data_IF_413673481023
#
_entry.id   IF_413673481023
#
_cell.length_a   1.000
_cell.length_b   1.000
_cell.length_c   1.000
_cell.angle_alpha   90.00
_cell.angle_beta   90.00
_cell.angle_gamma   90.00
#
_symmetry.space_group_name_H-M   'P 1'
#
loop_
_entity.id
_entity.type
_entity.pdbx_description
1 polymer ?
#
# COMPACT_ATOMS: atom_id res chain seq x y z
N UNK A 1 -25.55 4.35 -11.63
CA UNK A 1 -26.33 4.25 -10.47
C UNK A 1 -26.08 5.43 -9.15
N UNK A 2 -27.29 5.26 -8.25
CA UNK A 2 -26.88 6.18 -7.28
C UNK A 2 -25.61 5.27 -6.44
N UNK A 3 -24.70 6.50 -5.95
CA UNK A 3 -23.83 6.20 -5.42
C UNK A 3 -24.06 6.88 -4.01
N UNK A 4 -23.48 6.04 -2.77
CA UNK A 4 -23.16 6.44 -1.68
C UNK A 4 -22.37 6.30 -0.75
N UNK A 5 -21.22 7.23 0.00
CA UNK A 5 -20.17 6.86 0.41
C UNK A 5 -20.06 7.06 1.74
N UNK A 6 -19.57 6.02 2.34
CA UNK A 6 -19.63 5.95 3.88
C UNK A 6 -17.89 6.46 4.00
N UNK A 7 -17.86 7.51 4.57
CA UNK A 7 -16.52 7.85 4.56
C UNK A 7 -15.67 9.01 3.61
N UNK A 8 -16.29 10.29 3.78
CA UNK A 8 -15.97 11.15 2.64
C UNK A 8 -14.23 12.01 3.06
N UNK A 9 -13.53 10.64 3.49
CA UNK A 9 -11.99 10.80 3.53
C UNK A 9 -11.03 11.38 2.14
N UNK A 10 -9.52 10.37 2.38
CA UNK A 10 -9.26 11.10 1.25
C UNK A 10 -9.42 9.60 0.36
N UNK A 11 -9.90 9.02 0.17
CA UNK A 11 -10.12 8.00 -0.49
C UNK A 11 -11.60 8.16 -1.16
N UNK A 12 -12.61 8.16 -0.12
CA UNK A 12 -13.67 7.73 -0.69
C UNK A 12 -14.38 9.31 -1.33
N UNK A 13 -13.76 10.49 -1.45
CA UNK A 13 -14.14 11.13 -1.72
C UNK A 13 -13.41 11.35 -3.43
N UNK A 14 -11.90 11.11 -3.44
CA UNK A 14 -11.39 10.60 -4.79
C UNK A 14 -12.25 9.79 -5.32
N UNK A 15 -12.38 8.48 -4.92
CA UNK A 15 -13.24 7.43 -5.77
C UNK A 15 -14.70 8.11 -6.27
N UNK A 16 -15.28 8.84 -5.35
CA UNK A 16 -16.44 9.24 -5.55
C UNK A 16 -16.86 10.55 -6.89
N UNK A 17 -15.75 11.23 -6.64
CA UNK A 17 -15.09 12.54 -7.91
C UNK A 17 -14.93 11.71 -9.10
N UNK A 18 -14.41 10.49 -8.89
CA UNK A 18 -13.91 9.77 -10.60
C UNK A 18 -15.47 8.99 -10.87
N UNK A 19 -16.52 8.56 -9.99
CA UNK A 19 -17.24 8.00 -10.30
C UNK A 19 -18.72 8.60 -11.18
N UNK A 20 -18.68 10.03 -10.16
CA UNK A 20 -19.29 11.16 -10.82
C UNK A 20 -18.73 11.64 -12.01
N UNK A 21 -17.77 12.02 -12.48
CA UNK A 21 -17.32 12.10 -14.03
C UNK A 21 -17.61 11.12 -15.06
N UNK A 22 -17.86 10.19 -14.42
CA UNK A 22 -17.86 8.44 -15.20
C UNK A 22 -19.51 8.36 -15.29
N UNK A 23 -20.56 9.32 -14.89
CA UNK A 23 -21.40 9.27 -15.16
C UNK A 23 -22.46 8.74 -14.07
N UNK A 24 -21.93 8.69 -13.26
CA UNK A 24 -22.77 7.69 -12.12
C UNK A 24 -23.48 9.43 -11.02
N UNK A 25 -24.55 8.94 -10.25
CA UNK A 25 -24.93 10.15 -9.33
C UNK A 25 -24.57 10.00 -7.87
N UNK A 26 -23.64 10.98 -7.24
CA UNK A 26 -23.49 10.21 -6.05
C UNK A 26 -24.74 10.87 -4.99
N UNK A 27 -25.53 10.26 -4.81
CA UNK A 27 -26.79 10.48 -3.55
C UNK A 27 -26.16 10.98 -1.97
N UNK A 28 -25.17 10.43 -1.31
CA UNK A 28 -24.75 11.25 -0.32
C UNK A 28 -23.62 10.98 -0.13
N UNK A 29 -23.07 11.49 1.03
CA UNK A 29 -21.73 11.08 1.43
C UNK A 29 -21.85 11.06 3.20
N UNK A 30 -20.92 10.39 4.32
CA UNK A 30 -21.15 10.53 5.31
C UNK A 30 -19.43 11.24 5.73
N UNK A 31 -19.49 12.46 6.73
CA UNK A 31 -18.62 13.21 6.62
C UNK A 31 -18.20 13.01 8.40
N UNK A 32 -17.27 12.52 8.80
CA UNK A 32 -17.36 12.62 10.64
C UNK A 32 -16.40 13.64 11.35
N UNK A 33 -15.79 14.41 10.18
CA UNK A 33 -14.68 15.30 10.88
C UNK A 33 -14.90 16.89 10.28
N UNK A 34 -14.79 17.72 10.51
CA UNK A 34 -14.41 18.62 10.07
C UNK A 34 -13.84 19.09 8.67
N UNK A 35 -12.35 17.98 8.69
CA UNK A 35 -11.53 17.67 7.75
C UNK A 35 -12.50 17.10 6.58
N UNK A 36 -13.06 16.01 6.59
CA UNK A 36 -13.87 15.35 5.72
C UNK A 36 -14.92 16.11 5.14
N UNK A 37 -15.87 17.34 6.04
CA UNK A 37 -17.11 17.84 5.22
C UNK A 37 -15.87 18.76 4.36
N UNK A 38 -14.74 19.55 4.85
CA UNK A 38 -14.60 20.57 3.89
C UNK A 38 -13.80 20.02 2.60
N UNK A 39 -13.40 19.03 2.76
CA UNK A 39 -13.01 17.28 1.83
C UNK A 39 -14.14 17.43 0.59
N UNK A 40 -15.36 17.01 1.11
CA UNK A 40 -16.50 16.59 0.78
C UNK A 40 -17.08 17.58 -0.45
N UNK A 41 -16.88 19.12 0.58
CA UNK A 41 -17.22 20.27 -0.30
C UNK A 41 -16.67 20.36 -1.52
N UNK A 42 -15.20 20.67 -1.49
CA UNK A 42 -14.06 20.66 -2.54
C UNK A 42 -14.04 19.83 -3.87
N UNK A 43 -14.47 18.37 -3.10
CA UNK A 43 -14.24 17.27 -3.93
C UNK A 43 -15.63 16.91 -5.05
N UNK A 44 -16.99 17.00 -4.20
CA UNK A 44 -18.12 16.58 -4.38
C UNK A 44 -19.10 17.99 -4.60
N UNK A 45 -19.09 18.76 -4.80
CA UNK A 45 -19.91 20.15 -4.18
C UNK A 45 -21.15 19.77 -4.67
N UNK A 46 -22.27 19.96 -4.04
CA UNK A 46 -23.61 19.75 -4.12
C UNK A 46 -24.15 17.94 -3.36
N UNK A 47 -23.27 17.30 -2.88
CA UNK A 47 -23.36 16.36 -2.36
C UNK A 47 -24.04 16.07 -0.69
N UNK A 48 -24.85 15.91 -0.68
CA UNK A 48 -25.22 16.27 0.92
C UNK A 48 -24.77 15.29 1.62
N UNK A 49 -24.60 16.17 2.97
CA UNK A 49 -23.50 14.82 3.91
C UNK A 49 -24.89 14.30 4.43
N UNK A 50 -25.28 13.45 4.42
CA UNK A 50 -25.99 12.38 5.03
C UNK A 50 -25.30 11.26 6.29
N UNK A 51 -27.00 10.81 7.01
CA UNK A 51 -26.21 9.63 7.90
C UNK A 51 -26.08 8.18 7.37
N UNK A 52 -25.75 8.05 8.22
CA UNK A 52 -25.03 6.18 7.22
C UNK A 52 -26.12 5.42 7.46
N UNK A 53 -27.04 5.21 7.95
CA UNK A 53 -28.19 4.49 7.27
C UNK A 53 -29.10 5.09 6.45
N UNK A 54 -29.19 6.41 6.17
CA UNK A 54 -29.91 7.31 4.85
C UNK A 54 -29.25 6.93 3.58
N UNK A 55 -27.91 7.19 3.35
CA UNK A 55 -26.90 6.77 2.90
C UNK A 55 -27.09 5.34 1.89
N UNK A 56 -27.41 4.36 2.69
CA UNK A 56 -27.52 2.42 2.63
C UNK A 56 -28.87 2.65 1.87
N UNK A 57 -29.66 3.47 2.35
CA UNK A 57 -31.37 3.20 1.63
C UNK A 57 -31.60 3.85 0.17
N UNK A 58 -30.29 5.17 0.22
CA UNK A 58 -30.62 5.77 -0.73
C UNK A 58 -29.83 5.43 -2.03
N UNK A 59 -29.15 4.29 -1.78
CA UNK A 59 -27.55 3.61 -2.26
C UNK A 59 -27.37 2.58 -3.48
N UNK A 60 -27.70 2.52 -4.82
CA UNK A 60 -27.67 0.70 -5.55
C UNK A 60 -26.31 0.65 -5.31
N UNK A 61 -24.88 1.52 -4.96
CA UNK A 61 -23.62 1.40 -4.72
C UNK A 61 -23.08 1.60 -3.61
N UNK A 62 -23.03 1.16 -2.26
CA UNK A 62 -22.39 2.05 -1.24
C UNK A 62 -20.69 1.55 -1.41
N UNK A 63 -20.02 2.47 -0.80
CA UNK A 63 -18.56 2.38 -0.52
C UNK A 63 -18.09 3.11 0.31
N UNK A 64 -17.85 1.70 1.31
CA UNK A 64 -17.09 1.69 2.80
C UNK A 64 -15.65 2.25 2.57
N UNK A 65 -15.30 3.43 2.71
CA UNK A 65 -14.19 3.88 2.18
C UNK A 65 -12.94 4.43 4.23
N UNK A 66 -13.00 3.46 4.97
CA UNK A 66 -13.21 3.67 6.05
C UNK A 66 -11.87 2.85 6.24
N UNK A 67 -11.50 3.03 8.00
CA UNK A 67 -10.32 2.11 8.25
C UNK A 67 -10.72 0.92 8.73
N UNK A 68 -9.68 0.19 8.41
CA UNK A 68 -9.70 -1.60 8.78
C UNK A 68 -10.76 -1.88 10.11
N UNK A 69 -10.13 -1.50 11.08
CA UNK A 69 -11.09 -1.24 12.44
C UNK A 69 -12.82 -0.92 12.72
N UNK A 70 -13.13 -0.30 11.47
CA UNK A 70 -13.82 0.30 11.60
C UNK A 70 -15.37 -0.54 10.77
N UNK A 71 -14.37 -0.94 9.94
CA UNK A 71 -14.86 -2.03 8.79
C UNK A 71 -16.16 -3.06 9.46
N UNK A 72 -15.46 -3.66 9.86
CA UNK A 72 -16.87 -5.26 10.63
C UNK A 72 -17.57 -4.21 11.67
N UNK A 73 -17.03 -3.57 12.56
CA UNK A 73 -18.45 -3.06 13.47
C UNK A 73 -19.27 -2.36 12.60
N UNK A 74 -18.84 -1.58 11.52
CA UNK A 74 -19.84 -0.66 10.55
C UNK A 74 -21.34 -1.54 9.98
N UNK A 75 -20.69 -2.81 9.51
CA UNK A 75 -21.18 -3.61 8.85
C UNK A 75 -22.39 -4.48 9.32
N UNK A 76 -21.74 -5.05 10.59
CA UNK A 76 -22.65 -5.72 11.59
C UNK A 76 -23.46 -4.58 12.19
N UNK A 77 -23.49 -3.33 12.29
CA UNK A 77 -24.45 -2.18 12.80
C UNK A 77 -25.38 -1.99 12.10
N UNK A 78 -24.84 -1.79 10.79
CA UNK A 78 -26.18 -1.69 9.46
C UNK A 78 -27.01 -3.09 9.50
N UNK A 79 -26.25 -4.26 9.77
CA UNK A 79 -27.11 -5.55 9.80
C UNK A 79 -28.34 -6.23 10.32
N UNK A 80 -27.61 -5.55 11.96
CA UNK A 80 -28.57 -5.54 13.11
C UNK A 80 -29.69 -4.38 13.23
N UNK A 81 -29.58 -3.26 12.01
CA UNK A 81 -30.43 -2.57 12.06
C UNK A 81 -31.57 -2.71 10.75
N UNK A 82 -31.25 -4.14 10.03
CA UNK A 82 -31.61 -4.25 8.74
C UNK A 82 -31.71 -3.29 7.15
N UNK A 83 -30.47 -2.59 7.52
CA UNK A 83 -30.53 -1.57 6.73
C UNK A 83 -30.06 -1.99 4.95
N UNK A 84 -29.37 -2.67 5.34
CA UNK A 84 -29.05 -3.66 4.05
C UNK A 84 -30.27 -4.00 2.96
N UNK A 85 -29.87 -4.16 1.61
CA UNK A 85 -30.96 -4.46 0.55
C UNK A 85 -30.35 -5.49 -0.03
N UNK A 86 -31.28 -5.97 -0.55
CA UNK A 86 -31.18 -7.36 -1.80
C UNK A 86 -31.02 -6.63 -2.91
N UNK A 87 -29.74 -6.98 -3.11
CA UNK A 87 -29.24 -6.85 -4.87
C UNK A 87 -28.37 -5.40 -4.70
N UNK A 88 -28.04 -4.96 -3.33
CA UNK A 88 -27.19 -3.68 -3.44
C UNK A 88 -25.71 -3.76 -3.48
N UNK A 89 -25.36 -2.86 -4.21
CA UNK A 89 -23.77 -3.52 -4.27
C UNK A 89 -23.06 -2.97 -3.24
N UNK A 90 -22.15 -3.80 -2.40
CA UNK A 90 -21.56 -2.88 -1.10
C UNK A 90 -20.05 -3.55 -1.02
N UNK A 91 -19.22 -2.25 -1.51
CA UNK A 91 -17.61 -2.52 -1.64
C UNK A 91 -17.16 -1.68 -0.39
N UNK A 92 -15.86 -2.17 -0.21
CA UNK A 92 -14.47 -1.57 0.45
C UNK A 92 -13.38 -1.11 -0.17
N UNK A 93 -12.80 -0.45 0.38
CA UNK A 93 -11.61 -0.09 0.02
C UNK A 93 -10.21 -0.59 0.19
N UNK A 94 -10.35 -0.84 1.35
CA UNK A 94 -8.89 -2.34 2.24
C UNK A 94 -8.13 -3.02 1.11
N UNK A 95 -7.10 -2.16 1.09
CA UNK A 95 -5.92 -4.14 1.24
C UNK A 95 -5.93 -5.33 1.50
N UNK A 96 -6.05 -5.23 2.91
CA UNK A 96 -6.10 -6.04 3.63
C UNK A 96 -7.26 -7.04 3.79
N UNK A 97 -8.49 -7.24 3.78
CA UNK A 97 -9.64 -7.78 3.65
C UNK A 97 -9.97 -7.95 2.39
N UNK A 98 -10.56 -9.31 1.92
CA UNK A 98 -11.62 -9.84 1.04
C UNK A 98 -12.90 -9.59 0.87
N UNK A 99 -13.48 -10.22 0.89
CA UNK A 99 -14.97 -9.79 0.99
C UNK A 99 -16.05 -10.27 2.15
N UNK A 100 -15.07 -11.25 3.12
CA UNK A 100 -15.58 -12.23 4.40
C UNK A 100 -15.86 -10.63 5.65
N UNK A 101 -15.12 -9.35 5.44
CA UNK A 101 -15.52 -8.19 6.16
C UNK A 101 -16.79 -7.89 5.85
N UNK A 102 -17.75 -8.34 4.70
CA UNK A 102 -18.98 -7.70 4.23
C UNK A 102 -20.13 -9.06 4.22
N UNK A 103 -19.77 -9.68 4.94
CA UNK A 103 -20.67 -11.49 5.70
C UNK A 103 -21.77 -10.72 5.86
N UNK A 104 -21.69 -9.63 6.72
CA UNK A 104 -22.97 -8.83 7.22
C UNK A 104 -23.90 -8.37 6.47
N UNK A 105 -23.71 -7.85 5.45
CA UNK A 105 -24.45 -7.20 4.16
C UNK A 105 -24.50 -8.55 3.27
N UNK A 106 -23.48 -9.43 2.72
CA UNK A 106 -23.75 -10.41 2.03
C UNK A 106 -25.35 -11.78 2.65
N UNK A 107 -25.22 -11.68 3.52
CA UNK A 107 -26.22 -12.16 4.71
C UNK A 107 -27.95 -11.29 3.97
N UNK A 108 -27.76 -10.52 3.57
CA UNK A 108 -28.66 -9.40 3.85
C UNK A 108 -29.51 -9.56 2.21
N UNK A 109 -28.24 -10.34 1.14
CA UNK A 109 -28.47 -10.63 0.11
C UNK A 109 -28.12 -9.38 -0.75
N UNK A 110 -26.86 -8.32 -0.34
CA UNK A 110 -25.78 -7.38 -1.08
C UNK A 110 -24.78 -8.34 -1.96
N UNK A 111 -24.33 -7.77 -3.05
CA UNK A 111 -23.60 -8.08 -4.09
C UNK A 111 -22.20 -7.75 -3.46
N UNK A 112 -21.17 -7.65 -2.21
CA UNK A 112 -20.54 -7.70 -1.98
C UNK A 112 -19.16 -7.85 -2.86
N UNK A 113 -18.43 -6.95 -2.89
CA UNK A 113 -16.35 -6.09 -3.65
C UNK A 113 -15.71 -5.64 -2.04
N UNK A 114 -14.36 -6.40 -2.60
CA UNK A 114 -13.60 -5.60 -2.13
C UNK A 114 -12.91 -4.52 -3.21
N UNK A 115 -12.32 -3.14 -3.35
CA UNK A 115 -11.84 -2.68 -4.55
C UNK A 115 -10.92 -1.81 -3.99
N UNK A 116 -9.75 -2.16 -4.45
CA UNK A 116 -8.27 -1.70 -3.55
C UNK A 116 -7.84 -1.05 -4.72
N UNK A 117 -8.02 0.16 -4.86
CA UNK A 117 -7.27 1.11 -5.51
C UNK A 117 -5.51 1.54 -5.09
N UNK A 118 -4.58 0.90 -5.67
CA UNK A 118 -3.00 0.95 -5.26
C UNK A 118 -2.44 2.12 -5.45
N UNK A 119 -2.40 2.88 -5.08
CA UNK A 119 -1.64 4.91 -4.78
C UNK A 119 -2.30 5.24 -3.32
N UNK A 120 -1.39 6.35 -2.99
CA UNK A 120 -1.08 7.15 -1.93
C UNK A 120 -2.17 7.97 -2.20
N UNK A 121 -3.62 8.12 -1.26
CA UNK A 121 -4.42 9.18 -1.46
C UNK A 121 -4.07 10.60 -0.49
N UNK A 122 -3.75 11.64 -1.15
CA UNK A 122 -3.25 13.34 -0.61
C UNK A 122 -4.68 13.67 -0.37
N UNK A 123 -5.83 13.21 -0.84
CA UNK A 123 -7.20 14.02 -0.34
C UNK A 123 -7.40 15.24 -1.32
N UNK A 124 -6.85 15.24 -2.33
CA UNK A 124 -7.04 16.51 -3.27
C UNK A 124 -7.51 15.97 -4.68
N UNK A 125 -7.75 16.59 -5.51
CA UNK A 125 -8.23 17.08 -6.88
C UNK A 125 -7.17 16.32 -7.58
N UNK A 126 -5.67 16.17 -7.50
CA UNK A 126 -4.96 15.21 -7.94
C UNK A 126 -5.36 14.14 -8.26
N UNK A 127 -6.01 13.16 -6.87
CA UNK A 127 -5.84 12.09 -6.73
C UNK A 127 -6.50 11.62 -7.90
N UNK A 128 -7.72 11.93 -8.24
CA UNK A 128 -9.17 11.54 -9.28
C UNK A 128 -7.64 11.67 -10.90
N UNK A 129 -6.68 12.73 -11.17
CA UNK A 129 -6.36 12.39 -11.76
C UNK A 129 -5.59 11.32 -12.11
N UNK A 130 -5.12 11.19 -11.04
CA UNK A 130 -3.71 9.84 -10.55
C UNK A 130 -4.79 8.52 -10.72
N UNK A 131 -5.98 7.91 -10.00
CA UNK A 131 -6.44 7.26 -10.81
C UNK A 131 -6.68 6.72 -12.08
N UNK A 132 -6.43 7.51 -13.40
CA UNK A 132 -6.39 7.37 -14.24
C UNK A 132 -4.98 6.87 -14.63
N UNK A 133 -5.27 5.29 -15.04
CA UNK A 133 -4.01 4.74 -15.17
C UNK A 133 -3.45 3.72 -13.93
N UNK A 134 -4.12 3.91 -12.43
CA UNK A 134 -3.97 3.55 -11.46
C UNK A 134 -4.23 1.64 -11.28
N UNK A 135 -3.65 0.83 -10.89
CA UNK A 135 -4.05 -0.67 -10.96
C UNK A 135 -5.30 -0.51 -9.80
N UNK A 136 -6.51 -1.52 -9.77
CA UNK A 136 -6.90 -1.71 -8.64
C UNK A 136 -7.18 -3.01 -8.45
N UNK A 137 -7.01 -3.20 -7.12
CA UNK A 137 -7.34 -4.67 -6.82
C UNK A 137 -8.86 -5.05 -6.21
N UNK A 138 -8.99 -6.07 -7.52
CA UNK A 138 -10.61 -6.59 -7.16
C UNK A 138 -10.73 -8.20 -6.54
N UNK A 139 -11.86 -8.19 -5.56
CA UNK A 139 -11.65 -9.51 -4.49
C UNK A 139 -13.57 -9.86 -4.49
N UNK A 140 -13.85 -10.55 -5.56
CA UNK A 140 -15.30 -11.20 -5.14
C UNK A 140 -15.27 -11.97 -5.89
N UNK A 141 -17.02 -12.63 -5.32
CA UNK A 141 -17.07 -13.81 -6.11
C UNK A 141 -17.03 -13.84 -7.76
N UNK A 142 -16.66 -15.04 -8.24
CA UNK A 142 -16.25 -15.26 -9.50
C UNK A 142 -17.77 -14.45 -10.63
N UNK A 143 -19.19 -14.11 -9.85
CA UNK A 143 -19.70 -14.07 -11.06
C UNK A 143 -19.92 -12.01 -10.98
N UNK A 144 -19.41 -12.01 -9.81
CA UNK A 144 -19.28 -10.41 -9.45
C UNK A 144 -18.11 -9.43 -9.87
N UNK A 145 -16.67 -10.45 -10.09
CA UNK A 145 -15.36 -9.77 -11.00
C UNK A 145 -15.95 -8.84 -11.88
N UNK A 146 -16.71 -8.98 -12.73
CA UNK A 146 -16.83 -7.92 -14.05
C UNK A 146 -17.54 -6.68 -13.27
N UNK A 147 -18.33 -6.90 -12.43
CA UNK A 147 -18.03 -5.17 -11.56
C UNK A 147 -17.92 -4.66 -10.96
N UNK A 148 -16.46 -5.32 -10.72
CA UNK A 148 -15.50 -4.85 -10.00
C UNK A 148 -14.42 -4.20 -10.47
N UNK A 149 -14.16 -5.15 -11.87
CA UNK A 149 -13.27 -4.57 -12.95
C UNK A 149 -14.34 -3.25 -13.70
N UNK A 150 -15.62 -3.43 -14.49
CA UNK A 150 -16.35 -2.14 -14.66
C UNK A 150 -15.89 -1.04 -13.90
N UNK A 151 -16.28 -1.04 -13.17
CA UNK A 151 -16.19 0.05 -11.87
C UNK A 151 -14.41 0.23 -11.69
N UNK A 152 -13.79 -0.37 -12.00
CA UNK A 152 -12.02 0.28 -11.87
C UNK A 152 -12.42 1.06 -13.14
N UNK A 153 -12.00 0.58 -14.34
CA UNK A 153 -12.54 0.89 -15.94
C UNK A 153 -13.29 2.24 -15.74
N UNK A 154 -14.29 2.45 -15.50
CA UNK A 154 -15.02 3.69 -15.39
C UNK A 154 -14.25 4.85 -14.75
N UNK A 155 -13.63 4.34 -13.21
CA UNK A 155 -12.97 5.34 -13.07
C UNK A 155 -11.41 5.78 -13.75
N UNK A 156 -11.04 5.36 -14.58
CA UNK A 156 -9.70 5.33 -15.70
C UNK A 156 -8.85 4.43 -15.59
N UNK A 157 -9.20 3.39 -14.23
CA UNK A 157 -8.21 2.23 -13.95
C UNK A 157 -7.88 1.15 -14.52
N UNK A 158 -7.15 0.17 -14.47
CA UNK A 158 -6.80 -1.27 -14.62
C UNK A 158 -6.88 -2.01 -13.42
N UNK A 159 -8.41 -2.89 -13.70
CA UNK A 159 -8.50 -4.05 -12.62
C UNK A 159 -7.67 -5.07 -12.69
N UNK A 160 -6.88 -5.78 -11.86
CA UNK A 160 -6.51 -6.72 -11.41
C UNK A 160 -7.41 -7.82 -10.30
N UNK A 161 -7.59 -8.84 -10.76
CA UNK A 161 -8.46 -9.75 -9.86
C UNK A 161 -7.35 -10.60 -8.84
N UNK A 162 -7.54 -10.33 -7.78
CA UNK A 162 -6.85 -11.16 -5.78
C UNK A 162 -7.76 -11.78 -5.25
N UNK A 163 -8.11 -12.54 -5.07
CA UNK A 163 -9.01 -13.56 -4.28
C UNK A 163 -8.67 -13.23 -2.70
N UNK A 164 -9.98 -13.24 -2.28
CA UNK A 164 -10.43 -12.61 -0.97
C UNK A 164 -9.09 -13.46 0.27
N UNK A 165 -9.10 -14.53 0.11
CA UNK A 165 -7.75 -15.19 0.87
C UNK A 165 -6.59 -14.90 0.78
N UNK A 166 -5.82 -14.31 -0.76
CA UNK A 166 -4.56 -13.73 -0.53
C UNK A 166 -4.50 -12.63 -0.24
N UNK A 167 -5.36 -11.71 0.44
CA UNK A 167 -5.44 -10.15 0.81
C UNK A 167 -4.69 -9.88 1.65
N UNK A 168 -4.63 -10.62 2.80
CA UNK A 168 -3.10 -10.42 3.73
C UNK A 168 -1.91 -10.47 3.19
N UNK A 169 -2.06 -11.46 2.42
CA UNK A 169 -0.22 -11.25 2.03
C UNK A 169 -0.41 -10.39 0.83
N UNK A 170 -1.15 -10.01 -0.23
CA UNK A 170 -1.08 -9.30 -0.72
C UNK A 170 -0.95 -7.83 -0.10
N UNK A 171 -1.58 -7.54 1.12
CA UNK A 171 -1.30 -5.77 1.58
C UNK A 171 -0.01 -6.08 2.28
N UNK A 172 0.58 -7.02 3.06
CA UNK A 172 2.02 -7.62 3.52
C UNK A 172 3.16 -7.20 2.42
N UNK A 173 2.49 -7.72 1.38
CA UNK A 173 4.05 -7.37 0.35
C UNK A 173 3.72 -5.57 0.02
N UNK A 174 2.66 -5.30 -0.37
CA UNK A 174 2.71 -3.87 -0.05
C UNK A 174 3.85 -3.30 0.62
N UNK A 175 2.88 -3.48 2.17
CA UNK A 175 3.36 -2.59 2.76
C UNK A 175 5.36 -2.83 3.08
N UNK A 176 5.53 -4.48 3.13
CA UNK A 176 7.16 -4.61 2.88
C UNK A 176 7.74 -3.80 1.97
N UNK A 177 7.71 -3.43 0.70
CA UNK A 177 8.09 -2.83 -0.09
C UNK A 177 8.01 -1.21 -0.10
N UNK A 178 6.47 -0.81 0.59
CA UNK A 178 6.93 0.28 0.86
C UNK A 178 7.91 0.97 2.29
N UNK A 179 7.45 0.08 3.17
CA UNK A 179 8.72 0.18 4.47
C UNK A 179 10.27 -0.08 4.03
N UNK A 180 10.63 -0.56 3.19
CA UNK A 180 11.92 -1.43 2.94
C UNK A 180 12.72 0.08 1.97
N UNK A 181 11.75 0.53 1.07
CA UNK A 181 12.10 2.08 0.43
C UNK A 181 12.22 3.28 1.10
N UNK A 182 11.18 3.28 2.17
CA UNK A 182 11.26 4.57 3.22
C UNK A 182 12.29 4.47 4.00
N UNK A 183 12.37 2.91 4.54
CA UNK A 183 13.97 3.17 5.59
C UNK A 183 15.41 3.68 5.04
N UNK A 184 15.48 2.63 3.91
CA UNK A 184 16.62 2.63 2.97
C UNK A 184 16.82 4.09 2.86
N UNK A 185 15.52 4.99 1.97
CA UNK A 185 16.24 6.41 1.81
C UNK A 185 16.41 6.92 3.47
N UNK A 186 15.65 7.23 4.14
CA UNK A 186 15.52 7.70 5.98
C UNK A 186 17.51 7.62 6.34
N UNK A 187 17.44 6.07 5.84
CA UNK A 187 18.74 5.60 6.73
C UNK A 187 19.88 6.40 5.92
N UNK A 188 19.86 6.05 4.14
CA UNK A 188 20.72 7.07 2.98
C UNK A 188 21.29 8.32 3.98
N UNK A 189 19.71 9.11 3.51
CA UNK A 189 19.59 10.76 3.91
C UNK A 189 20.49 10.89 5.25
N UNK A 190 20.15 10.33 5.83
CA UNK A 190 20.83 10.64 7.56
C UNK A 190 22.57 10.26 7.27
N UNK A 191 23.23 9.55 6.80
CA UNK A 191 24.85 8.84 7.07
C UNK A 191 24.91 9.85 5.65
N UNK A 192 24.35 10.67 4.77
CA UNK A 192 24.97 11.79 3.80
C UNK A 192 24.88 13.17 4.46
N UNK A 193 23.78 13.48 5.45
CA UNK A 193 23.54 14.45 6.02
C UNK A 193 24.92 14.62 7.23
N UNK A 194 25.56 13.33 7.97
CA UNK A 194 26.40 12.94 8.77
C UNK A 194 27.89 13.29 8.16
N UNK A 195 28.13 13.33 6.49
CA UNK A 195 29.35 13.34 6.11
C UNK A 195 29.14 15.09 5.81
N UNK A 196 28.05 15.76 5.66
CA UNK A 196 28.14 17.46 5.38
C UNK A 196 27.62 17.25 3.97
N UNK A 197 26.76 16.06 3.43
CA UNK A 197 25.59 16.44 2.27
C UNK A 197 24.45 17.54 2.24
N UNK A 198 24.73 18.91 1.94
CA UNK A 198 23.29 19.87 2.28
C UNK A 198 22.20 19.22 1.43
N UNK A 199 21.95 18.52 0.32
CA UNK A 199 20.91 17.73 -0.09
C UNK A 199 20.77 16.54 -0.32
N UNK A 200 20.82 16.20 0.41
CA UNK A 200 20.27 14.64 0.55
C UNK A 200 19.72 13.86 -0.52
N UNK A 201 18.31 14.57 -0.63
CA UNK A 201 17.68 14.04 -0.83
C UNK A 201 17.42 14.27 -2.57
N UNK A 202 17.91 14.83 -3.08
CA UNK A 202 18.21 15.69 -4.52
C UNK A 202 19.17 14.32 -4.79
N UNK A 203 20.08 13.77 -4.45
CA UNK A 203 21.24 13.20 -4.79
C UNK A 203 20.45 11.68 -4.74
N UNK A 204 19.75 11.18 -3.81
CA UNK A 204 19.31 10.05 -3.67
C UNK A 204 17.88 9.91 -4.70
N UNK A 205 17.16 10.77 -4.96
CA UNK A 205 15.80 10.84 -6.33
C UNK A 205 16.69 10.25 -7.38
N UNK A 206 17.85 10.52 -7.75
CA UNK A 206 18.47 9.65 -9.05
C UNK A 206 18.93 8.67 -8.81
N UNK A 207 19.54 8.62 -7.90
CA UNK A 207 20.47 6.99 -7.12
C UNK A 207 19.60 6.03 -7.53
N UNK A 208 18.47 5.66 -6.08
CA UNK A 208 17.52 5.12 -5.62
C UNK A 208 16.09 4.94 -6.99
N UNK A 209 16.08 6.23 -7.84
CA UNK A 209 15.37 5.68 -8.94
C UNK A 209 15.93 4.65 -10.04
N UNK A 210 16.61 4.90 -10.08
CA UNK A 210 17.41 3.54 -10.81
C UNK A 210 17.15 2.17 -9.92
N UNK A 211 17.98 2.13 -9.08
CA UNK A 211 17.76 0.94 -8.17
C UNK A 211 15.94 0.31 -7.99
N UNK A 212 14.99 1.57 -7.97
CA UNK A 212 13.77 1.06 -8.21
C UNK A 212 13.22 0.28 -9.06
N UNK A 213 13.60 1.31 -10.29
CA UNK A 213 13.01 0.09 -11.50
C UNK A 213 14.11 -1.12 -11.54
N UNK A 214 15.20 -1.36 -11.45
CA UNK A 214 15.58 -2.04 -11.56
C UNK A 214 15.38 -3.10 -10.55
N UNK A 215 15.27 -2.53 -9.52
CA UNK A 215 13.92 -3.97 -8.56
C UNK A 215 12.97 -4.66 -9.16
N UNK A 216 11.72 -3.95 -10.04
CA UNK A 216 10.82 -4.02 -10.87
C UNK A 216 11.04 -5.17 -12.13
N UNK A 217 11.90 -4.83 -12.60
CA UNK A 217 12.61 -5.97 -13.66
C UNK A 217 12.77 -7.14 -13.52
N UNK A 218 13.32 -6.89 -12.23
CA UNK A 218 14.32 -8.07 -11.96
C UNK A 218 13.39 -9.78 -11.31
N UNK A 219 11.95 -9.34 -10.97
CA UNK A 219 11.11 -10.91 -11.69
C UNK A 219 11.26 -11.76 -12.53
N UNK A 220 11.82 -10.87 -13.80
CA UNK A 220 11.70 -11.64 -14.77
C UNK A 220 12.99 -12.99 -15.46
N UNK A 221 13.37 -12.75 -13.81
CA UNK A 221 15.05 -13.76 -13.86
C UNK A 221 16.46 -13.36 -14.42
N UNK A 222 16.41 -11.83 -14.71
CA UNK A 222 17.75 -11.47 -14.86
C UNK A 222 18.02 -10.32 -14.53
N UNK A 223 18.59 -10.69 -13.82
CA UNK A 223 19.69 -9.57 -13.00
C UNK A 223 19.48 -9.16 -11.82
N UNK A 224 18.59 -9.49 -10.76
CA UNK A 224 18.64 -9.15 -10.07
C UNK A 224 20.35 -8.68 -9.19
N UNK A 225 20.46 -7.61 -8.86
CA UNK A 225 21.83 -6.91 -7.81
C UNK A 225 22.41 -8.06 -7.98
N UNK A 226 23.31 -7.67 -8.83
CA UNK A 226 24.95 -8.37 -8.30
C UNK A 226 25.16 -7.95 -7.14
N UNK A 227 25.67 -9.32 -6.53
CA UNK A 227 26.09 -9.66 -5.23
C UNK A 227 27.39 -8.61 -5.33
N UNK A 228 27.72 -7.24 -4.44
CA UNK A 228 28.73 -6.79 -4.54
C UNK A 228 30.30 -7.83 -5.19
N UNK A 229 30.77 -7.64 -5.45
CA UNK A 229 32.80 -8.41 -5.16
C UNK A 229 32.80 -8.52 -3.85
N UNK A 230 32.53 -9.59 -3.23
CA UNK A 230 33.34 -9.47 -2.14
C UNK A 230 34.15 -8.46 -1.30
N UNK A 231 34.93 -7.91 -2.28
CA UNK A 231 36.27 -6.78 -1.81
C UNK A 231 35.54 -5.84 -1.35
N UNK A 232 34.29 -5.47 -2.44
CA UNK A 232 33.39 -4.03 -2.25
C UNK A 232 32.22 -4.25 -1.21
N UNK A 233 31.67 -5.85 -0.71
CA UNK A 233 30.90 -6.11 0.43
C UNK A 233 31.98 -5.36 1.67
N UNK A 234 33.07 -6.10 1.75
CA UNK A 234 34.00 -5.43 3.12
C UNK A 234 34.18 -4.15 3.05
N UNK A 235 34.28 -3.39 2.29
CA UNK A 235 34.85 -2.00 2.16
C UNK A 235 33.07 -1.26 2.89
N UNK A 236 31.90 -1.46 2.29
CA UNK A 236 30.63 -1.07 2.77
C UNK A 236 30.59 -1.35 3.97
N UNK A 237 30.81 -3.01 4.29
CA UNK A 237 30.30 -2.99 6.02
C UNK A 237 31.88 -2.56 7.13
N UNK A 238 33.01 -2.45 6.78
CA UNK A 238 33.78 -1.26 7.22
C UNK A 238 33.60 0.46 7.32
N UNK A 239 32.84 0.47 6.17
CA UNK A 239 33.09 1.79 6.23
C UNK A 239 31.24 1.78 7.67
N UNK A 240 30.64 1.23 7.36
CA UNK A 240 29.63 1.59 8.20
C UNK A 240 29.71 1.83 9.56
N UNK A 241 30.26 0.29 9.38
CA UNK A 241 30.63 0.04 11.12
C UNK A 241 31.44 0.95 11.47
N UNK A 242 32.85 1.54 10.55
CA UNK A 242 33.32 2.95 11.22
C UNK A 242 32.52 4.18 11.82
N UNK A 243 31.56 4.74 10.62
CA UNK A 243 30.67 5.32 10.47
C UNK A 243 29.64 5.31 12.10
N UNK A 244 28.88 4.00 12.65
CA UNK A 244 28.58 3.39 13.69
C UNK A 244 28.88 3.72 15.00
N UNK A 245 30.14 3.29 15.16
CA UNK A 245 30.94 3.42 16.11
C UNK A 245 31.20 5.14 16.33
N UNK A 246 31.49 6.19 15.47
CA UNK A 246 31.85 7.64 15.79
C UNK A 246 30.23 8.34 15.54
N UNK A 247 29.13 7.55 15.19
CA UNK A 247 28.11 8.33 15.62
C UNK A 247 26.92 7.00 15.79
N UNK A 248 26.68 6.64 17.14
CA UNK A 248 25.75 5.89 17.90
C UNK A 248 24.39 5.97 16.90
N UNK A 249 24.03 6.98 16.86
CA UNK A 249 22.87 6.82 16.43
C UNK A 249 22.59 6.42 15.09
N UNK A 250 23.40 6.47 14.72
CA UNK A 250 23.53 5.93 12.90
C UNK A 250 23.96 4.19 12.93
N UNK A 251 24.08 4.21 14.22
CA UNK A 251 23.89 2.32 14.37
C UNK A 251 22.89 1.11 13.62
N UNK A 252 21.91 1.59 13.63
CA UNK A 252 20.84 0.60 12.94
C UNK A 252 20.90 1.12 11.40
N UNK A 253 21.80 1.58 10.80
CA UNK A 253 22.18 1.37 9.34
C UNK A 253 23.27 0.62 8.96
N UNK A 254 23.89 0.42 9.85
CA UNK A 254 24.85 -0.63 10.12
C UNK A 254 23.95 -2.18 9.66
N UNK A 255 23.71 -1.95 10.48
CA UNK A 255 22.64 -3.46 11.12
C UNK A 255 21.75 -3.94 10.07
N UNK A 256 21.16 -2.53 9.41
CA UNK A 256 20.37 -3.20 8.04
C UNK A 256 20.90 -2.98 6.64
N UNK A 257 22.27 -2.79 6.93
CA UNK A 257 22.77 -3.01 5.53
C UNK A 257 23.70 -4.41 5.66
N UNK A 258 23.78 -4.83 6.37
CA UNK A 258 23.93 -6.43 6.85
C UNK A 258 23.21 -7.05 6.68
N UNK A 259 21.75 -6.60 7.22
CA UNK A 259 20.72 -7.97 6.70
C UNK A 259 20.33 -7.63 5.55
N UNK A 260 20.48 -7.02 4.83
CA UNK A 260 19.82 -6.68 3.54
C UNK A 260 21.18 -7.63 2.27
N UNK A 261 22.37 -7.46 3.28
CA UNK A 261 23.31 -8.08 2.13
C UNK A 261 23.13 -9.66 2.50
N UNK A 262 22.87 -9.85 3.42
CA UNK A 262 22.65 -11.74 3.91
C UNK A 262 21.67 -11.85 3.08
N UNK A 263 20.45 -11.29 2.89
CA UNK A 263 19.06 -11.61 1.95
C UNK A 263 19.51 -11.63 0.50
N UNK A 264 20.50 -10.74 0.12
CA UNK A 264 21.13 -10.78 -1.17
C UNK A 264 21.45 -11.82 -1.67
N UNK A 265 22.44 -12.20 -0.62
CA UNK A 265 23.45 -13.34 -0.98
C UNK A 265 22.55 -14.68 -0.87
N UNK A 266 21.73 -15.53 0.21
CA UNK A 266 20.64 -16.18 0.06
C UNK A 266 20.07 -16.61 -1.14
N UNK A 267 19.91 -14.96 -1.48
CA UNK A 267 18.63 -14.90 -2.64
C UNK A 267 19.49 -15.25 -4.17
N UNK A 268 20.94 -15.25 -4.12
CA UNK A 268 21.28 -15.25 -5.33
C UNK A 268 22.30 -16.59 -5.35
N UNK A 269 22.35 -17.35 -4.11
CA UNK A 269 22.55 -18.54 -4.12
C UNK A 269 21.62 -19.34 -4.35
N UNK A 270 20.13 -19.16 -3.35
CA UNK A 270 19.36 -20.00 -4.47
C UNK A 270 18.42 -19.76 -5.41
N UNK A 271 19.28 -18.37 -6.44
CA UNK A 271 19.60 -18.49 -7.98
C UNK A 271 20.45 -19.26 -8.70
N UNK A 272 21.52 -19.65 -7.96
CA UNK A 272 22.35 -20.57 -8.38
C UNK A 272 23.47 -19.27 -9.45
N UNK A 273 23.48 -18.07 -8.63
CA UNK A 273 24.40 -16.90 -8.86
C UNK A 273 25.33 -17.02 -8.57
N UNK A 274 25.27 -17.60 -7.60
CA UNK A 274 26.81 -17.66 -5.96
C UNK A 274 26.81 -19.20 -6.16
N UNK A 275 27.72 -20.05 -6.19
CA UNK A 275 28.59 -21.27 -4.99
C UNK A 275 28.20 -20.90 -3.41
N UNK A 276 28.25 -22.29 -3.20
CA UNK A 276 28.03 -22.49 -1.73
C UNK A 276 29.21 -21.69 -1.11
N UNK A 277 30.26 -22.13 -1.73
CA UNK A 277 31.80 -21.43 -0.98
C UNK A 277 31.94 -19.90 -1.25
N UNK A 278 31.54 -19.79 -2.12
CA UNK A 278 31.25 -17.78 -2.02
C UNK A 278 30.18 -17.26 -1.26
N UNK A 279 28.57 -17.55 -1.00
CA UNK A 279 27.94 -17.28 -0.18
C UNK A 279 28.41 -17.62 0.98
N UNK A 280 29.01 -18.66 1.49
CA UNK A 280 29.80 -19.21 2.57
C UNK A 280 30.51 -17.65 3.31
N UNK A 281 31.60 -17.37 2.42
CA UNK A 281 32.65 -16.45 2.22
C UNK A 281 31.89 -14.98 2.81
N UNK A 282 31.05 -14.67 1.93
CA UNK A 282 29.90 -13.30 2.21
C UNK A 282 29.33 -13.41 3.05
N UNK A 283 28.97 -14.68 3.63
CA UNK A 283 28.03 -14.41 4.76
C UNK A 283 28.78 -14.48 6.27
N UNK A 284 30.35 -15.04 6.29
CA UNK A 284 31.29 -14.53 7.57
C UNK A 284 31.65 -13.11 7.50
N UNK A 285 31.74 -12.15 6.10
CA UNK A 285 31.83 -10.57 6.55
C UNK A 285 30.59 -10.08 6.93
N UNK A 286 29.84 -10.63 6.25
CA UNK A 286 28.02 -9.92 6.76
C UNK A 286 27.78 -10.43 8.69
N UNK A 287 28.04 -11.85 8.59
CA UNK A 287 27.61 -12.12 9.75
C UNK A 287 27.91 -11.98 10.66
N UNK A 288 28.99 -10.64 11.22
CA UNK A 288 29.13 -10.29 12.48
C UNK A 288 27.48 -9.27 13.31
N UNK A 289 26.42 -9.93 12.57
CA UNK A 289 24.90 -9.37 13.31
C UNK A 289 24.81 -9.50 14.76
N UNK A 290 26.01 -9.63 15.48
CA UNK A 290 26.19 -9.41 16.94
C UNK A 290 26.80 -8.06 16.84
N UNK A 291 25.80 -6.47 17.24
CA UNK A 291 26.55 -5.75 17.83
C UNK A 291 27.50 -6.14 19.11
N UNK A 292 28.24 -5.14 19.56
CA UNK A 292 29.11 -5.27 20.52
C UNK A 292 27.89 -5.63 22.13
N UNK A 293 28.29 -7.06 22.35
CA UNK A 293 27.52 -7.27 23.62
C UNK A 293 27.83 -6.29 24.65
N UNK A 294 26.87 -5.88 24.82
CA UNK A 294 27.00 -4.63 25.87
C UNK A 294 27.38 -5.49 26.99
N UNK A 295 28.52 -5.07 27.56
CA UNK A 295 29.37 -5.49 28.84
C UNK A 295 28.08 -5.31 29.61
N UNK A 296 27.82 -5.82 30.93
CA UNK A 296 27.15 -6.35 31.97
C UNK A 296 27.45 -5.06 33.14
#
# INVERSE_FOLDING_TARGET
>A
MGVGIISAGKVGSALGSALRAAGHTIVGAYASSEESRERLELMLPGVPALEVPRIVECSELVILALPDSELAPLVDGLRKLGAWQPGQIVLHTSPRFGTEVLEGAQASGALTLALHPVMEFTGTSMDVARLSGARFVVSAANVLQPIGLALAAEMGGEGVVVNSADRQIYAAALDHAADGIKLALTQASRVLGEIGVEDPSALLRMWAGTAFEQGLVAREGRGYGVVPAGELVVQRVAALDTLAAESPELSDVALSHRHVLAALVDRALAQGMLSEEAANELHTIVGNLRGPSGGR
#
